data_IF_368106871608
#
_entry.id   IF_368106871608
#
_cell.length_a   1.000
_cell.length_b   1.000
_cell.length_c   1.000
_cell.angle_alpha   90.00
_cell.angle_beta   90.00
_cell.angle_gamma   90.00
#
_symmetry.space_group_name_H-M   'P 1'
#
loop_
_entity.id
_entity.type
_entity.pdbx_description
1 polymer ?
#
# COMPACT_ATOMS: atom_id res chain seq x y z
N UNK A 1 -22.61 -6.25 -0.92
CA UNK A 1 -20.85 -7.26 -0.84
C UNK A 1 -20.65 -8.31 0.01
N UNK A 2 -19.78 -9.07 -0.69
CA UNK A 2 -19.61 -9.91 0.13
C UNK A 2 -18.24 -9.70 1.28
N UNK A 3 -17.98 -10.26 2.70
CA UNK A 3 -16.78 -9.67 3.31
C UNK A 3 -15.38 -10.05 2.79
N UNK A 4 -15.50 -10.43 1.64
CA UNK A 4 -13.81 -10.71 1.29
C UNK A 4 -13.76 -9.16 -0.10
N UNK A 5 -14.80 -8.75 -1.02
CA UNK A 5 -15.11 -7.31 -1.50
C UNK A 5 -14.33 -6.27 -0.21
N UNK A 6 -15.30 -6.50 0.94
CA UNK A 6 -14.99 -5.62 1.45
C UNK A 6 -13.88 -5.48 2.11
N UNK A 7 -12.78 -6.47 2.66
CA UNK A 7 -11.62 -6.63 2.77
C UNK A 7 -10.61 -6.06 1.85
N UNK A 8 -10.68 -6.53 0.67
CA UNK A 8 -9.89 -6.10 -0.44
C UNK A 8 -10.30 -4.73 -0.69
N UNK A 9 -11.49 -4.05 -0.42
CA UNK A 9 -11.33 -2.83 -0.77
C UNK A 9 -11.08 -1.75 0.36
N UNK A 10 -10.90 -2.28 1.53
CA UNK A 10 -9.92 -1.66 2.81
C UNK A 10 -8.41 -1.77 2.48
N UNK A 11 -7.77 -2.45 1.99
CA UNK A 11 -6.70 -3.03 1.56
C UNK A 11 -6.36 -2.21 0.55
N UNK A 12 -7.32 -1.84 -0.61
CA UNK A 12 -6.28 -1.00 -1.70
C UNK A 12 -7.08 0.84 -0.74
N UNK A 13 -8.26 0.72 -0.07
CA UNK A 13 -7.94 2.16 0.99
C UNK A 13 -6.58 2.71 1.54
N UNK A 14 -6.53 1.38 2.35
CA UNK A 14 -5.14 1.64 3.01
C UNK A 14 -4.03 1.67 2.62
N UNK A 15 -4.13 1.71 1.19
CA UNK A 15 -2.49 1.78 0.14
C UNK A 15 -2.64 3.18 -0.27
N UNK A 16 -4.04 4.16 -0.34
CA UNK A 16 -3.63 5.36 -1.11
C UNK A 16 -4.18 6.27 -0.07
N UNK A 17 -4.89 6.21 0.67
CA UNK A 17 -5.43 6.64 2.01
C UNK A 17 -4.21 6.92 3.04
N UNK A 18 -3.05 7.53 2.33
CA UNK A 18 -1.94 7.83 3.66
C UNK A 18 -1.89 8.98 4.07
N UNK A 19 -1.58 9.76 5.10
CA UNK A 19 -1.25 10.77 5.80
C UNK A 19 -0.30 11.48 5.21
N UNK A 20 -1.38 12.91 4.26
CA UNK A 20 -0.21 14.09 3.65
C UNK A 20 1.58 14.11 4.34
N UNK A 21 1.84 14.71 3.86
CA UNK A 21 3.36 15.15 4.44
C UNK A 21 3.38 16.40 5.03
N UNK A 22 3.69 15.90 6.62
CA UNK A 22 3.92 17.54 7.94
C UNK A 22 4.90 18.34 7.21
N UNK A 23 5.70 18.24 6.61
CA UNK A 23 6.94 19.29 5.70
C UNK A 23 7.20 19.52 4.29
N UNK A 24 7.36 20.61 3.56
CA UNK A 24 8.17 20.27 2.80
C UNK A 24 9.09 19.33 1.95
N UNK A 25 9.85 19.24 2.91
CA UNK A 25 11.43 18.25 2.96
C UNK A 25 10.99 16.61 3.30
N UNK A 26 9.16 16.29 2.90
CA UNK A 26 9.39 15.07 2.97
C UNK A 26 7.91 14.79 2.20
N UNK A 27 7.65 15.85 1.22
CA UNK A 27 7.30 15.57 -0.29
C UNK A 27 7.26 14.86 -1.03
N UNK A 28 8.89 14.25 -1.30
CA UNK A 28 9.73 14.05 -2.79
C UNK A 28 9.28 12.32 -1.84
N UNK A 29 9.89 11.75 -0.57
CA UNK A 29 9.96 10.65 -0.14
C UNK A 29 7.97 9.95 0.24
N UNK A 30 6.98 11.10 0.80
CA UNK A 30 5.98 10.69 0.45
C UNK A 30 5.07 10.49 -0.82
N UNK A 31 5.70 11.21 -1.95
CA UNK A 31 5.62 10.81 -3.53
C UNK A 31 6.22 9.66 -3.68
N UNK A 32 7.29 9.63 -3.41
CA UNK A 32 7.72 7.47 -3.88
C UNK A 32 6.84 6.75 -2.88
N UNK A 33 6.48 6.77 -1.19
CA UNK A 33 5.83 5.71 -1.00
C UNK A 33 4.48 5.82 -2.02
N UNK A 34 3.55 6.81 -2.03
CA UNK A 34 2.42 7.03 -2.34
C UNK A 34 2.58 5.90 -3.55
N UNK A 35 3.51 6.82 -4.62
CA UNK A 35 3.70 5.62 -6.20
C UNK A 35 3.91 4.15 -5.85
N UNK A 36 4.75 3.82 -4.96
CA UNK A 36 5.13 2.45 -4.34
C UNK A 36 3.93 1.50 -3.98
N UNK A 37 2.88 1.95 -3.26
CA UNK A 37 1.99 1.79 -2.22
C UNK A 37 0.46 1.76 -3.68
N UNK A 38 0.75 2.60 -4.72
CA UNK A 38 -0.29 2.08 -5.25
C UNK A 38 -0.34 1.57 -6.44
N UNK A 39 1.16 1.51 -6.81
CA UNK A 39 1.71 -0.15 -7.72
C UNK A 39 0.77 -1.21 -6.99
N UNK A 40 1.36 -1.75 -6.16
CA UNK A 40 0.90 -2.93 -5.10
C UNK A 40 -0.42 -3.26 -5.35
N UNK A 41 -1.27 -2.02 -5.16
CA UNK A 41 -2.69 -1.98 -5.55
C UNK A 41 -3.66 -2.03 -6.45
N UNK A 42 -2.43 -1.51 -7.74
CA UNK A 42 -2.94 -2.01 -8.75
C UNK A 42 -2.55 -3.59 -9.57
N UNK A 43 -1.82 -3.70 -9.20
CA UNK A 43 -1.40 -5.26 -9.14
C UNK A 43 -2.34 -6.20 -8.52
N UNK A 44 -2.47 -6.39 -7.60
CA UNK A 44 -3.68 -6.81 -6.77
C UNK A 44 -5.07 -6.71 -6.96
N UNK A 45 -5.32 -5.35 -7.94
CA UNK A 45 -6.72 -5.21 -8.78
C UNK A 45 -6.42 -6.21 -9.88
N UNK A 46 -5.48 -6.02 -10.61
CA UNK A 46 -5.64 -6.36 -11.73
C UNK A 46 -5.58 -7.92 -11.66
N UNK A 47 -4.83 -8.96 -10.72
CA UNK A 47 -4.78 -10.17 -10.12
C UNK A 47 -6.62 -10.49 -10.03
N UNK A 48 -7.03 -9.52 -9.19
CA UNK A 48 -8.70 -10.19 -8.48
C UNK A 48 -9.52 -9.84 -9.76
N UNK A 49 -9.14 -8.68 -10.91
CA UNK A 49 -9.90 -8.43 -12.16
C UNK A 49 -9.58 -9.86 -13.19
N UNK A 50 -8.76 -10.53 -13.29
CA UNK A 50 -8.13 -11.35 -14.57
C UNK A 50 -8.50 -12.89 -13.45
N UNK A 51 -8.47 -12.85 -12.55
CA UNK A 51 -8.36 -14.34 -11.81
C UNK A 51 -10.28 -14.90 -11.99
N UNK A 52 -10.14 -15.96 -13.27
CA UNK A 52 -11.63 -16.89 -13.27
C UNK A 52 -12.33 -17.01 -11.98
N UNK A 53 -13.86 -17.11 -12.23
CA UNK A 53 -14.91 -17.21 -10.91
C UNK A 53 -14.70 -18.65 -10.07
N UNK A 54 -13.75 -19.95 -10.66
CA UNK A 54 -13.56 -20.73 -10.44
C UNK A 54 -12.09 -21.05 -9.60
N UNK A 55 -11.33 -19.68 -10.08
CA UNK A 55 -9.93 -20.14 -9.39
C UNK A 55 -9.99 -19.84 -7.30
N UNK A 56 -9.51 -21.24 -7.03
CA UNK A 56 -9.38 -21.63 -6.03
C UNK A 56 -8.77 -20.68 -4.74
N UNK A 57 -7.67 -19.73 -5.37
CA UNK A 57 -7.50 -18.64 -4.29
C UNK A 57 -8.67 -17.21 -3.94
N UNK A 58 -9.23 -16.74 -4.66
CA UNK A 58 -10.27 -15.41 -4.82
C UNK A 58 -9.64 -14.28 -4.03
N UNK A 59 -10.08 -13.64 -3.85
CA UNK A 59 -10.21 -12.36 -3.22
C UNK A 59 -9.37 -11.81 -1.94
N UNK A 60 -9.57 -13.28 -1.16
CA UNK A 60 -8.69 -13.76 0.35
C UNK A 60 -7.31 -13.48 0.28
N UNK A 61 -6.98 -14.09 -1.24
CA UNK A 61 -5.60 -14.14 -1.35
C UNK A 61 -4.60 -12.57 -1.85
N UNK A 62 -5.28 -12.05 -2.88
CA UNK A 62 -5.13 -10.44 -3.15
C UNK A 62 -4.59 -9.58 -1.90
N UNK A 63 -6.04 -9.77 -0.85
CA UNK A 63 -6.20 -9.10 0.05
C UNK A 63 -4.47 -8.93 0.98
N UNK A 64 -4.69 -10.78 1.26
CA UNK A 64 -3.50 -10.68 2.25
C UNK A 64 -2.12 -10.41 0.99
N UNK A 65 -1.52 -10.40 0.02
CA UNK A 65 -0.86 -10.19 -0.74
C UNK A 65 -0.49 -8.68 -0.43
N UNK A 66 -1.86 -8.04 -0.23
CA UNK A 66 -1.56 -6.43 -0.37
C UNK A 66 -0.88 -5.65 0.79
N UNK A 67 -1.42 -6.54 2.00
CA UNK A 67 -1.25 -6.20 3.29
C UNK A 67 0.13 -6.63 3.33
N UNK A 68 0.28 -7.79 2.48
CA UNK A 68 2.25 -8.10 3.29
C UNK A 68 3.17 -6.65 2.42
N UNK A 69 2.85 -6.53 1.18
CA UNK A 69 3.05 -5.46 0.61
C UNK A 69 3.35 -4.32 1.42
N UNK A 70 2.23 -3.37 1.69
CA UNK A 70 1.98 -2.43 2.77
C UNK A 70 2.24 -2.39 3.94
N UNK A 71 2.80 -3.99 4.87
CA UNK A 71 3.58 -3.77 6.25
C UNK A 71 4.85 -3.42 6.00
N UNK A 72 5.59 -3.97 4.28
CA UNK A 72 6.79 -3.58 3.99
C UNK A 72 6.89 -2.17 3.76
N UNK A 73 6.04 -1.32 3.94
CA UNK A 73 5.86 -0.30 2.82
C UNK A 73 5.13 1.17 4.21
N UNK A 74 5.51 1.28 5.00
CA UNK A 74 4.75 1.93 6.70
C UNK A 74 4.50 3.21 6.27
N UNK A 75 3.31 3.81 6.07
CA UNK A 75 2.84 5.18 6.18
C UNK A 75 3.88 6.20 6.84
N UNK A 76 4.24 5.86 7.72
CA UNK A 76 5.52 6.62 8.59
C UNK A 76 6.83 7.10 8.19
N UNK A 77 7.49 5.99 7.29
CA UNK A 77 8.85 5.74 7.25
C UNK A 77 9.39 7.38 6.16
N UNK A 78 8.80 7.86 6.35
CA UNK A 78 9.29 9.33 5.51
C UNK A 78 10.07 10.49 7.06
N UNK A 79 9.51 9.90 8.03
CA UNK A 79 10.08 10.38 9.46
C UNK A 79 11.82 10.55 9.73
N UNK A 80 11.94 8.97 8.69
CA UNK A 80 13.62 8.52 9.77
C UNK A 80 14.32 9.02 8.95
N UNK A 81 14.38 9.83 7.38
CA UNK A 81 15.65 10.19 6.85
C UNK A 81 16.09 10.92 7.54
N UNK A 82 16.08 12.01 7.91
CA UNK A 82 17.10 13.18 8.75
C UNK A 82 18.03 13.64 9.81
N UNK A 83 18.02 12.05 10.26
CA UNK A 83 18.32 12.28 11.73
C UNK A 83 19.33 11.69 11.96
N UNK A 84 20.33 10.99 11.07
CA UNK A 84 21.80 10.40 10.89
C UNK A 84 23.01 10.92 10.15
N UNK A 85 23.05 12.58 10.43
CA UNK A 85 23.89 13.23 9.33
C UNK A 85 25.03 14.42 9.84
N UNK A 86 24.90 14.79 11.62
CA UNK A 86 25.58 15.59 11.63
C UNK A 86 26.11 15.29 13.45
N UNK A 87 27.22 14.92 13.52
CA UNK A 87 28.49 15.55 14.04
C UNK A 87 29.68 14.32 14.38
N UNK A 88 30.65 14.54 13.95
CA UNK A 88 32.17 14.08 14.52
C UNK A 88 32.78 14.67 13.20
#
# INVERSE_FOLDING_TARGET
MNDDTRAFLAAVLDAIDIPAPATFGDSEAFSRLLEDRVLDAVVALTGALEEPPAADWGLGWHTNYLRKQLAKKPPTTYRHHDADGGAA
#
